data_IF_091178725399
#
_entry.id   IF_091178725399
#
_cell.length_a   1.000
_cell.length_b   1.000
_cell.length_c   1.000
_cell.angle_alpha   90.00
_cell.angle_beta   90.00
_cell.angle_gamma   90.00
#
_symmetry.space_group_name_H-M   'P 1'
#
loop_
_entity.id
_entity.type
_entity.pdbx_description
1 polymer ?
#
# COMPACT_ATOMS: atom_id res chain seq x y z
N UNK A 1 -4.63 -18.88 -1.65
CA UNK A 1 -5.33 -18.29 -0.52
C UNK A 1 -5.27 -17.13 -0.09
N UNK A 2 -7.15 -16.67 0.15
CA UNK A 2 -7.55 -15.22 0.69
C UNK A 2 -6.67 -14.80 1.43
N UNK A 3 -5.85 -13.47 1.21
CA UNK A 3 -5.19 -12.71 2.50
C UNK A 3 -6.14 -11.84 2.96
N UNK A 4 -6.54 -10.87 2.08
CA UNK A 4 -7.92 -9.88 2.27
C UNK A 4 -9.09 -10.05 1.78
N UNK A 5 -10.07 -9.96 2.27
CA UNK A 5 -11.51 -9.80 1.22
C UNK A 5 -12.22 -8.65 2.22
N UNK A 6 -13.23 -8.49 1.71
CA UNK A 6 -14.13 -7.44 2.10
C UNK A 6 -15.41 -7.69 1.78
N UNK A 7 -16.41 -7.83 2.21
CA UNK A 7 -18.08 -7.44 2.09
C UNK A 7 -18.75 -6.53 2.45
N UNK A 8 -19.46 -6.27 1.38
CA UNK A 8 -20.84 -4.87 1.04
C UNK A 8 -20.09 -3.82 1.42
N UNK A 9 -18.82 -3.54 1.64
CA UNK A 9 -18.34 -2.48 1.84
C UNK A 9 -18.58 -1.17 1.50
N UNK A 10 -18.79 -0.27 2.35
CA UNK A 10 -19.44 1.01 2.17
C UNK A 10 -18.92 1.62 2.94
N UNK A 11 -18.76 3.52 2.41
CA UNK A 11 -18.26 4.26 2.81
C UNK A 11 -18.98 5.64 2.77
N UNK A 12 -19.31 6.23 3.65
CA UNK A 12 -20.54 6.83 3.47
C UNK A 12 -19.74 8.68 4.22
N UNK A 13 -19.40 9.85 3.81
CA UNK A 13 -19.11 10.96 3.79
C UNK A 13 -20.42 12.39 4.31
N UNK A 14 -21.06 12.44 5.43
CA UNK A 14 -21.56 13.60 5.19
C UNK A 14 -21.14 14.83 5.02
N UNK A 15 -21.78 15.66 4.36
CA UNK A 15 -21.31 17.07 4.27
C UNK A 15 -22.10 18.18 4.47
N UNK A 16 -22.48 18.59 5.53
CA UNK A 16 -24.43 19.19 5.78
C UNK A 16 -25.50 18.41 5.62
N UNK A 17 -26.08 18.29 4.42
CA UNK A 17 -27.18 17.53 3.84
C UNK A 17 -27.08 16.88 2.93
N UNK A 18 -25.64 17.05 1.98
CA UNK A 18 -24.90 16.23 1.17
C UNK A 18 -24.60 14.94 1.85
N UNK A 19 -25.09 13.54 1.60
CA UNK A 19 -24.28 12.20 1.81
C UNK A 19 -23.07 11.61 0.13
N UNK A 20 -22.33 11.59 0.61
CA UNK A 20 -21.52 11.26 -0.68
C UNK A 20 -20.92 9.80 -0.41
N UNK A 21 -21.25 8.87 -1.33
CA UNK A 21 -20.70 7.53 -1.24
C UNK A 21 -19.93 7.40 -1.88
N UNK A 22 -18.59 7.41 -1.05
CA UNK A 22 -17.21 7.29 -1.76
C UNK A 22 -17.09 5.95 -1.84
N UNK A 23 -17.42 4.98 -1.26
CA UNK A 23 -17.03 3.43 -2.05
C UNK A 23 -18.78 3.14 -1.37
N UNK A 24 -19.38 2.13 -2.39
CA UNK A 24 -20.87 1.55 -2.43
C UNK A 24 -20.67 -0.06 -2.26
N UNK A 25 -21.19 -0.89 -1.53
CA UNK A 25 -21.43 -2.00 -1.35
C UNK A 25 -20.40 -2.94 -2.33
N UNK A 26 -19.17 -2.70 -2.20
CA UNK A 26 -17.97 -3.44 -2.26
C UNK A 26 -17.79 -4.62 -1.77
N UNK A 27 -17.71 -5.46 -2.86
CA UNK A 27 -16.88 -7.10 -2.06
C UNK A 27 -16.10 -7.73 -2.90
N UNK A 28 -14.59 -7.95 -1.88
CA UNK A 28 -13.98 -8.58 -3.30
C UNK A 28 -12.77 -9.23 -2.37
N UNK A 29 -11.81 -9.68 -3.28
CA UNK A 29 -10.74 -10.71 -2.29
C UNK A 29 -9.57 -11.04 -2.92
N UNK A 30 -8.47 -10.74 -2.08
CA UNK A 30 -7.44 -10.54 -2.57
C UNK A 30 -6.28 -12.36 -2.11
N UNK A 31 -5.47 -12.56 -3.34
CA UNK A 31 -4.66 -13.89 -2.72
C UNK A 31 -3.97 -13.60 -2.33
N UNK A 32 -2.93 -14.07 -1.48
CA UNK A 32 -1.66 -14.11 -1.81
C UNK A 32 -0.65 -13.91 -2.22
N UNK A 33 0.02 -12.63 -2.47
CA UNK A 33 1.30 -12.78 -3.08
C UNK A 33 1.10 -12.04 -4.63
N UNK A 34 -0.76 -11.75 -4.66
CA UNK A 34 -1.06 -11.46 -6.06
C UNK A 34 -0.98 -9.89 -6.24
N UNK A 35 -0.19 -9.40 -7.33
CA UNK A 35 -0.64 -8.10 -7.75
C UNK A 35 -1.42 -7.49 -8.23
N UNK A 36 -2.46 -6.59 -7.26
CA UNK A 36 -3.37 -6.14 -7.83
C UNK A 36 -3.27 -4.50 -8.30
N UNK A 37 -3.68 -3.65 -8.89
CA UNK A 37 -3.73 -2.60 -9.59
C UNK A 37 -5.46 -2.21 -9.27
N UNK A 38 -5.89 -1.07 -8.67
CA UNK A 38 -6.87 -0.40 -8.59
C UNK A 38 -6.69 0.98 -9.28
N UNK A 39 -7.95 1.10 -10.34
CA UNK A 39 -8.08 1.93 -11.40
C UNK A 39 -8.81 3.18 -11.32
N UNK A 40 -9.29 3.96 -12.20
CA UNK A 40 -10.96 4.86 -12.37
C UNK A 40 -10.58 5.93 -12.50
N UNK A 41 -11.24 7.00 -12.69
CA UNK A 41 -11.38 8.20 -12.46
C UNK A 41 -10.97 9.20 -11.32
N UNK A 42 -10.24 10.05 -11.44
CA UNK A 42 -10.09 11.31 -10.16
C UNK A 42 -11.67 11.27 -9.11
N UNK A 43 -11.69 11.12 -7.99
CA UNK A 43 -12.86 10.91 -7.03
C UNK A 43 -13.56 9.73 -7.35
N UNK A 44 -13.33 9.07 -7.66
CA UNK A 44 -14.14 7.47 -7.51
C UNK A 44 -13.64 6.51 -6.34
N UNK A 45 -13.25 6.85 -5.68
CA UNK A 45 -13.01 6.27 -4.41
C UNK A 45 -12.16 5.56 -4.64
N UNK A 46 -11.05 5.05 -5.04
CA UNK A 46 -10.23 4.41 -5.09
C UNK A 46 -9.19 4.39 -3.48
N UNK A 47 -8.72 5.42 -3.42
CA UNK A 47 -7.89 5.97 -2.37
C UNK A 47 -8.90 5.68 -0.87
N UNK A 48 -10.29 6.00 -0.72
CA UNK A 48 -10.79 5.74 0.59
C UNK A 48 -10.97 4.03 0.26
N UNK A 49 -11.12 3.52 -0.82
CA UNK A 49 -11.28 1.86 -0.71
C UNK A 49 -10.17 1.29 -0.24
N UNK A 50 -8.91 1.92 -0.79
CA UNK A 50 -7.19 1.20 -0.20
C UNK A 50 -7.28 1.61 1.58
N UNK A 51 -7.87 2.70 1.72
CA UNK A 51 -7.72 3.21 3.29
C UNK A 51 -8.82 2.24 3.87
N UNK A 52 -10.15 1.95 3.23
CA UNK A 52 -10.74 0.63 4.32
C UNK A 52 -10.32 -0.78 4.55
N UNK A 53 -9.44 -0.91 3.54
CA UNK A 53 -8.87 -2.20 3.21
C UNK A 53 -8.34 -2.35 4.40
N UNK A 54 -6.80 -1.48 4.36
CA UNK A 54 -6.21 -1.41 4.95
C UNK A 54 -6.30 -0.85 6.75
N UNK A 55 -7.73 -0.87 7.15
CA UNK A 55 -8.11 -0.21 8.51
C UNK A 55 -7.65 1.35 8.75
N UNK A 56 -7.06 2.09 7.64
CA UNK A 56 -6.89 3.39 7.86
C UNK A 56 -7.90 4.08 8.21
N UNK A 57 -8.84 3.65 7.43
CA UNK A 57 -10.45 4.21 8.04
C UNK A 57 -11.45 3.41 8.06
N UNK A 58 -12.50 3.41 8.89
CA UNK A 58 -13.64 2.37 9.21
C UNK A 58 -14.73 2.49 8.23
N UNK A 59 -15.09 1.64 7.99
CA UNK A 59 -16.66 1.93 6.44
C UNK A 59 -17.70 2.12 7.68
N UNK A 60 -18.47 2.74 7.10
CA UNK A 60 -20.02 3.30 7.22
C UNK A 60 -20.94 1.96 7.90
N UNK A 61 -20.66 0.89 6.90
CA UNK A 61 -21.16 -0.74 6.44
C UNK A 61 -19.90 -1.36 6.07
N UNK A 62 -20.56 -2.82 6.01
CA UNK A 62 -19.92 -3.85 5.94
C UNK A 62 -18.45 -4.28 6.83
N UNK A 63 -17.53 -5.13 5.85
CA UNK A 63 -16.31 -5.09 6.66
C UNK A 63 -15.56 -5.80 6.34
N UNK A 64 -14.50 -5.74 6.27
CA UNK A 64 -12.78 -6.13 5.82
C UNK A 64 -12.31 -7.15 6.26
N UNK A 65 -11.71 -8.62 5.91
CA UNK A 65 -11.51 -9.70 6.68
C UNK A 65 -9.78 -10.08 6.46
N UNK A 66 -8.98 -10.29 7.54
CA UNK A 66 -7.77 -10.28 6.79
C UNK A 66 -7.25 -11.50 7.94
N UNK A 67 -6.68 -12.56 7.03
CA UNK A 67 -6.27 -14.07 7.78
C UNK A 67 -7.57 -14.63 8.25
N UNK A 68 -8.47 -14.92 7.76
CA UNK A 68 -9.95 -14.92 8.07
C UNK A 68 -10.69 -14.62 9.37
N UNK A 69 -9.81 -13.63 10.18
CA UNK A 69 -10.65 -12.34 11.05
C UNK A 69 -11.13 -11.10 10.45
N UNK A 70 -12.44 -10.95 10.91
CA UNK A 70 -13.21 -9.68 11.08
C UNK A 70 -11.69 -8.17 11.27
N UNK A 71 -11.75 -7.52 10.59
CA UNK A 71 -10.82 -6.23 11.42
C UNK A 71 -12.16 -5.54 12.21
N UNK A 72 -12.97 -5.35 12.24
CA UNK A 72 -13.97 -4.81 13.20
C UNK A 72 -13.98 -5.63 14.98
N UNK A 73 -13.23 -6.68 14.33
CA UNK A 73 -13.13 -7.66 15.87
C UNK A 73 -12.12 -7.16 16.69
N UNK A 74 -10.97 -6.24 16.13
CA UNK A 74 -9.72 -5.75 16.91
C UNK A 74 -10.48 -4.40 17.28
N UNK A 75 -9.74 -3.97 18.41
CA UNK A 75 -9.61 -3.04 19.30
C UNK A 75 -8.34 -1.75 18.70
N UNK A 76 -8.63 -0.55 18.61
CA UNK A 76 -7.77 1.04 17.71
C UNK A 76 -6.31 0.06 18.26
N UNK A 77 -5.79 -0.45 19.57
CA UNK A 77 -4.45 -0.85 19.86
C UNK A 77 -3.96 -2.09 19.31
N UNK A 78 -4.77 -3.10 18.83
CA UNK A 78 -4.93 -4.04 17.96
C UNK A 78 -4.77 -4.12 16.63
N UNK A 79 -5.20 -3.23 16.11
CA UNK A 79 -5.34 -2.72 14.62
C UNK A 79 -4.17 -1.96 14.12
N UNK A 80 -3.78 -1.30 15.04
CA UNK A 80 -2.37 -0.26 15.59
C UNK A 80 -1.18 -1.27 15.12
N UNK A 81 -1.17 -2.63 16.36
CA UNK A 81 0.06 -3.13 15.70
C UNK A 81 -0.39 -4.38 14.62
N UNK A 82 -1.28 -4.68 14.26
CA UNK A 82 -1.85 -5.73 12.71
C UNK A 82 -1.28 -4.59 11.81
N UNK A 83 -1.68 -3.48 11.48
CA UNK A 83 -0.87 -2.42 10.63
C UNK A 83 0.80 -2.50 10.86
N UNK A 84 1.69 -2.09 11.64
CA UNK A 84 2.95 -1.90 12.00
C UNK A 84 3.47 -3.64 11.34
N UNK A 85 2.62 -4.65 11.94
CA UNK A 85 3.61 -5.55 11.98
C UNK A 85 3.20 -6.85 10.18
N UNK A 86 1.81 -6.26 10.08
CA UNK A 86 1.16 -6.92 8.10
C UNK A 86 1.10 -6.16 7.19
N UNK A 87 0.86 -4.98 7.09
CA UNK A 87 0.13 -4.07 5.96
C UNK A 87 1.71 -3.11 6.46
N UNK A 88 2.70 -2.47 4.77
CA UNK A 88 3.21 -1.59 4.77
C UNK A 88 2.31 -0.86 4.15
N UNK A 89 2.64 0.78 4.19
CA UNK A 89 2.15 1.53 3.20
C UNK A 89 3.35 2.41 2.45
N UNK A 90 2.82 2.63 1.07
CA UNK A 90 3.66 3.13 0.19
C UNK A 90 2.55 4.93 -0.23
N UNK A 91 2.83 6.10 0.58
CA UNK A 91 1.65 7.15 -0.30
C UNK A 91 2.52 7.47 -1.28
N UNK A 92 1.85 8.77 -2.20
CA UNK A 92 2.10 9.68 -2.85
C UNK A 92 3.06 10.57 -2.12
N UNK A 93 3.00 11.27 -1.22
CA UNK A 93 3.60 12.10 -0.43
C UNK A 93 4.86 11.88 0.35
N UNK A 94 5.13 10.35 -0.10
CA UNK A 94 6.57 9.90 0.78
C UNK A 94 6.16 9.81 2.17
N UNK A 95 6.10 11.07 2.62
CA UNK A 95 5.56 10.97 4.89
C UNK A 95 6.80 10.31 4.93
N UNK A 96 7.81 10.78 5.23
CA UNK A 96 9.55 10.19 5.94
C UNK A 96 9.23 11.42 7.04
N UNK A 97 9.75 11.03 7.72
CA UNK A 97 9.84 11.81 9.52
C UNK A 97 11.38 12.95 8.58
N UNK A 98 10.94 14.61 8.66
CA UNK A 98 12.06 15.18 8.43
C UNK A 98 13.11 15.07 9.21
N UNK A 99 13.05 15.39 10.48
CA UNK A 99 14.07 15.40 11.29
C UNK A 99 14.97 13.46 11.62
N UNK A 100 14.65 12.72 10.88
CA UNK A 100 15.16 11.13 10.79
C UNK A 100 16.09 10.93 9.35
N UNK A 101 17.05 10.68 9.71
CA UNK A 101 17.74 10.14 8.36
C UNK A 101 16.95 9.01 7.66
N UNK A 102 17.92 8.67 6.56
CA UNK A 102 17.08 7.61 5.48
C UNK A 102 16.59 6.04 6.32
N UNK A 103 17.89 5.80 7.03
CA UNK A 103 18.10 4.30 7.78
C UNK A 103 16.68 4.68 8.88
N UNK A 104 17.54 5.72 9.73
CA UNK A 104 16.43 5.68 10.98
C UNK A 104 14.62 5.86 10.74
N UNK A 105 14.44 6.51 9.21
CA UNK A 105 12.88 6.31 8.55
C UNK A 105 12.30 5.07 8.61
N UNK A 106 13.44 4.23 7.62
CA UNK A 106 13.51 2.47 7.24
C UNK A 106 13.49 1.69 8.79
N UNK A 107 13.93 2.00 9.64
CA UNK A 107 13.77 1.00 10.99
C UNK A 107 12.87 1.96 11.96
N UNK A 108 12.57 3.02 11.47
CA UNK A 108 11.05 3.21 12.44
C UNK A 108 9.84 2.76 12.89
N UNK A 109 9.44 1.70 11.74
CA UNK A 109 8.32 0.95 12.65
C UNK A 109 8.95 -0.44 13.25
N UNK A 110 10.02 -0.79 12.68
CA UNK A 110 10.96 -1.81 14.02
C UNK A 110 10.94 -1.52 15.45
N UNK A 111 11.76 -0.09 15.59
CA UNK A 111 11.67 0.83 16.87
C UNK A 111 10.15 0.92 17.31
N UNK A 112 8.99 1.35 17.10
CA UNK A 112 7.68 1.35 17.68
C UNK A 112 7.21 0.16 17.50
N UNK A 113 8.20 -1.24 17.76
CA UNK A 113 7.41 -2.40 17.58
C UNK A 113 8.04 -2.99 19.00
N UNK A 114 8.88 -2.44 19.31
CA UNK A 114 9.89 -2.86 19.99
C UNK A 114 11.05 -3.90 19.68
N UNK A 115 11.07 -4.31 18.14
CA UNK A 115 11.42 -5.36 18.09
C UNK A 115 13.38 -5.63 17.70
N UNK A 116 14.12 -6.45 17.89
CA UNK A 116 14.99 -6.58 17.15
C UNK A 116 15.04 -6.35 15.92
N UNK A 117 16.51 -5.69 15.18
CA UNK A 117 16.78 -5.20 13.90
C UNK A 117 16.73 -6.50 13.30
N UNK A 118 16.72 -7.28 12.25
CA UNK A 118 17.16 -8.31 11.47
C UNK A 118 17.85 -7.62 9.91
N UNK A 119 19.07 -7.43 10.77
CA UNK A 119 20.00 -6.90 9.88
C UNK A 119 19.97 -7.25 8.32
N UNK A 120 20.08 -8.61 8.62
CA UNK A 120 20.05 -9.03 7.22
C UNK A 120 19.27 -8.97 5.62
N UNK A 121 17.91 -8.92 6.76
CA UNK A 121 17.10 -8.89 5.98
C UNK A 121 16.50 -7.40 5.67
N UNK A 122 17.26 -6.32 6.18
CA UNK A 122 17.06 -4.67 5.85
C UNK A 122 18.13 -4.41 5.16
N UNK A 123 19.59 -4.95 5.26
CA UNK A 123 20.60 -5.03 4.34
C UNK A 123 19.92 -5.40 2.71
N UNK A 124 19.27 -6.66 2.58
CA UNK A 124 18.44 -7.09 1.34
C UNK A 124 17.38 -6.11 0.84
N UNK A 125 16.47 -5.60 1.62
CA UNK A 125 15.67 -4.46 1.18
C UNK A 125 16.81 -3.47 0.92
N UNK A 126 17.86 -2.82 1.12
CA UNK A 126 18.43 -1.39 0.98
C UNK A 126 19.50 -1.87 -0.69
N UNK A 127 20.09 -3.10 -0.25
CA UNK A 127 20.35 -3.68 -1.84
C UNK A 127 19.79 -3.49 -2.89
N UNK A 128 18.15 -4.33 -2.48
CA UNK A 128 17.27 -4.12 -4.16
C UNK A 128 16.56 -2.63 -4.30
N UNK A 129 16.73 -1.42 -3.63
CA UNK A 129 16.15 -0.77 -3.75
C UNK A 129 17.13 0.49 -3.89
N UNK A 130 18.08 -0.36 -4.30
CA UNK A 130 19.56 0.99 -4.41
C UNK A 130 19.83 1.78 -3.81
N UNK A 131 19.61 1.96 -2.42
CA UNK A 131 19.34 3.28 -1.72
C UNK A 131 20.75 3.36 -0.38
N UNK A 132 21.42 2.33 -0.49
CA UNK A 132 22.57 2.23 0.50
C UNK A 132 23.63 3.43 0.53
N UNK A 133 23.89 4.12 -0.43
CA UNK A 133 24.79 5.50 -0.24
C UNK A 133 23.87 6.72 0.28
N UNK A 134 22.41 6.33 0.10
CA UNK A 134 21.23 7.43 0.48
C UNK A 134 21.39 7.77 2.21
N UNK A 135 21.55 6.44 2.89
CA UNK A 135 21.24 6.19 4.28
C UNK A 135 21.24 7.23 5.53
N UNK A 136 22.68 7.56 5.21
CA UNK A 136 22.94 9.14 6.19
C UNK A 136 22.37 10.31 6.03
N UNK A 137 21.81 10.45 4.85
CA UNK A 137 20.84 11.87 4.33
C UNK A 137 19.46 12.02 4.86
N UNK A 138 19.39 13.13 5.51
CA UNK A 138 18.00 13.68 5.24
C UNK A 138 16.99 13.92 4.41
N UNK A 139 15.56 14.03 4.72
CA UNK A 139 15.22 13.79 3.49
C UNK A 139 15.00 15.09 2.35
N UNK A 140 15.34 16.14 3.01
CA UNK A 140 15.41 17.57 2.64
C UNK A 140 16.87 17.13 1.09
N UNK A 141 17.69 16.35 1.39
CA UNK A 141 18.81 16.22 0.80
C UNK A 141 18.80 15.16 -0.39
N UNK A 142 17.40 14.44 0.00
CA UNK A 142 17.27 13.72 -1.11
C UNK A 142 16.39 13.91 -2.49
N UNK A 143 16.72 13.10 -3.68
CA UNK A 143 15.65 13.56 -4.50
C UNK A 143 14.00 13.16 -4.02
N UNK A 144 12.88 13.52 -5.21
CA UNK A 144 11.75 12.51 -4.88
C UNK A 144 11.95 11.12 -5.40
N UNK A 145 12.54 10.48 -5.98
CA UNK A 145 12.95 9.43 -6.59
C UNK A 145 14.09 8.60 -5.05
N UNK A 146 14.73 9.21 -4.34
CA UNK A 146 15.42 8.49 -3.14
C UNK A 146 14.31 8.71 -1.99
N UNK A 147 13.71 9.38 -2.06
CA UNK A 147 12.71 9.31 -0.68
C UNK A 147 11.63 8.11 -1.39
N UNK A 148 11.09 8.76 -2.22
CA UNK A 148 10.14 7.25 -2.45
C UNK A 148 10.62 5.84 -2.15
N UNK A 149 11.83 5.52 -2.76
CA UNK A 149 12.44 4.09 -2.21
C UNK A 149 12.81 3.82 -0.62
N UNK A 150 13.32 5.25 -0.15
CA UNK A 150 13.03 4.69 1.34
C UNK A 150 12.16 4.63 2.06
N UNK A 151 10.67 5.18 1.58
CA UNK A 151 9.33 4.99 2.17
C UNK A 151 9.04 3.68 1.59
N UNK A 152 9.06 3.11 0.37
CA UNK A 152 9.42 1.71 0.13
C UNK A 152 10.31 0.62 1.27
N UNK A 153 11.35 0.99 1.24
CA UNK A 153 12.11 0.30 2.54
C UNK A 153 11.46 -0.23 3.87
N UNK A 154 11.26 1.67 4.10
CA UNK A 154 10.57 1.47 5.36
C UNK A 154 8.69 0.75 5.86
N UNK A 155 8.18 0.79 4.35
CA UNK A 155 6.94 0.09 4.56
C UNK A 155 7.71 -1.38 4.29
N UNK A 156 8.41 -2.30 3.51
CA UNK A 156 8.60 -3.35 3.87
C UNK A 156 9.80 -4.00 5.03
N UNK A 157 9.95 -3.12 6.25
CA UNK A 157 11.15 -3.09 7.44
C UNK A 157 10.28 -4.09 8.24
N UNK A 158 8.92 -4.15 8.50
CA UNK A 158 8.56 -5.09 9.50
C UNK A 158 7.95 -6.80 8.95
N UNK A 159 8.35 -6.82 7.34
CA UNK A 159 8.09 -8.06 6.83
C UNK A 159 6.30 -8.30 6.85
N UNK A 160 6.11 -7.09 6.09
CA UNK A 160 4.65 -7.31 6.00
C UNK A 160 3.98 -8.12 5.14
N UNK A 161 2.78 -8.51 5.45
CA UNK A 161 1.70 -9.62 4.33
C UNK A 161 1.52 -8.86 3.26
N UNK A 162 1.09 -7.75 3.29
CA UNK A 162 0.54 -6.99 2.29
C UNK A 162 1.20 -5.45 2.55
N UNK A 163 1.33 -5.08 1.01
CA UNK A 163 1.73 -3.61 0.79
C UNK A 163 0.71 -3.11 0.16
N UNK A 164 0.03 -1.96 0.77
CA UNK A 164 -0.43 -1.01 0.28
C UNK A 164 -0.32 0.38 -0.12
N UNK A 165 -0.11 0.86 -1.73
CA UNK A 165 0.45 1.46 -2.26
C UNK A 165 -0.76 2.59 -2.42
N UNK A 166 -0.74 4.17 -2.31
CA UNK A 166 -1.93 4.60 -3.32
C UNK A 166 -1.07 5.81 -3.73
N UNK A 167 -0.91 5.74 -5.40
CA UNK A 167 -0.14 6.07 -6.28
C UNK A 167 0.87 6.86 -6.29
N UNK A 168 1.84 5.90 -5.51
CA UNK A 168 3.80 5.58 -5.27
C UNK A 168 4.47 6.29 -6.21
N UNK A 169 3.86 6.76 -7.49
CA UNK A 169 4.84 7.56 -8.45
C UNK A 169 4.17 8.93 -8.78
N UNK A 170 3.19 9.37 -7.98
CA UNK A 170 2.14 10.55 -8.49
C UNK A 170 2.92 11.67 -8.43
N UNK A 171 3.89 12.09 -7.57
CA UNK A 171 4.95 13.11 -7.54
C UNK A 171 6.39 13.17 -8.22
N UNK A 172 6.42 11.93 -9.27
CA UNK A 172 7.73 11.65 -9.71
C UNK A 172 7.52 12.04 -11.21
N UNK A 173 8.33 12.44 -11.88
CA UNK A 173 9.07 12.38 -13.22
C UNK A 173 8.75 10.91 -13.77
N UNK A 174 8.19 10.77 -15.43
CA UNK A 174 7.66 9.97 -15.67
C UNK A 174 9.10 8.50 -15.85
N UNK A 175 10.07 9.27 -15.66
CA UNK A 175 11.40 8.16 -16.03
C UNK A 175 11.79 7.90 -14.42
N UNK A 176 11.73 8.36 -13.46
CA UNK A 176 11.81 8.28 -12.05
C UNK A 176 10.93 7.32 -11.39
N UNK A 177 9.19 7.64 -11.58
CA UNK A 177 8.34 6.54 -11.31
C UNK A 177 8.35 5.79 -12.01
N UNK A 178 8.90 5.38 -13.39
CA UNK A 178 8.92 3.90 -13.81
C UNK A 178 9.88 3.28 -13.56
N UNK A 179 11.16 3.52 -12.68
CA UNK A 179 12.44 2.85 -12.04
C UNK A 179 11.94 2.34 -10.79
N UNK A 180 10.95 4.00 -9.56
CA UNK A 180 10.47 3.01 -8.31
C UNK A 180 9.56 2.26 -8.65
N UNK A 181 8.49 2.13 -9.59
CA UNK A 181 7.63 0.82 -9.70
C UNK A 181 8.10 -0.13 -9.54
N UNK A 182 8.94 -0.44 -11.00
CA UNK A 182 9.39 -1.27 -11.21
C UNK A 182 10.76 -2.01 -10.16
N UNK A 183 11.06 -1.33 -9.16
CA UNK A 183 11.63 -1.66 -7.52
C UNK A 183 10.46 -2.02 -6.92
N UNK A 184 9.35 -1.48 -6.79
CA UNK A 184 8.43 -1.52 -5.84
C UNK A 184 7.78 -3.44 -6.18
N UNK A 185 7.16 -3.29 -7.29
CA UNK A 185 6.99 -4.37 -7.54
C UNK A 185 7.73 -5.55 -7.84
N UNK A 186 9.34 -5.51 -8.12
CA UNK A 186 10.40 -6.63 -7.49
C UNK A 186 10.39 -7.01 -6.29
N UNK A 187 10.82 -5.92 -5.36
CA UNK A 187 10.86 -5.74 -4.33
C UNK A 187 9.80 -6.98 -3.94
N UNK A 188 8.36 -6.51 -4.13
CA UNK A 188 7.25 -6.97 -3.63
C UNK A 188 7.05 -9.03 -4.07
N UNK A 189 7.32 -8.81 -5.03
CA UNK A 189 7.59 -10.59 -5.72
C UNK A 189 8.78 -10.92 -5.37
N UNK A 190 10.01 -10.51 -4.54
CA UNK A 190 11.14 -11.67 -3.94
C UNK A 190 11.10 -11.80 -2.60
N UNK A 191 9.73 -10.65 -2.00
CA UNK A 191 9.70 -11.23 -0.74
C UNK A 191 8.20 -11.86 -0.29
N UNK A 192 7.74 -12.19 -1.54
CA UNK A 192 6.12 -12.73 -1.68
C UNK A 192 5.13 -12.10 -0.98
N UNK A 193 5.42 -10.53 -1.01
CA UNK A 193 4.11 -10.09 -0.44
C UNK A 193 3.43 -9.38 -1.50
N UNK A 194 2.20 -9.18 -0.69
CA UNK A 194 1.16 -9.29 -1.77
C UNK A 194 0.86 -7.45 -1.53
N UNK A 195 0.93 -7.28 -3.02
CA UNK A 195 0.62 -5.48 -3.45
C UNK A 195 -0.99 -5.22 -4.60
N UNK A 196 -1.07 -3.84 -3.49
CA UNK A 196 -2.31 -3.45 -3.64
C UNK A 196 -2.31 -1.85 -4.18
N UNK A 197 -2.33 -1.92 -5.13
CA UNK A 197 -1.33 -0.51 -5.98
C UNK A 197 -2.79 0.02 -6.64
N UNK A 198 -3.03 1.53 -6.17
CA UNK A 198 -3.77 2.78 -6.93
C UNK A 198 -2.95 3.31 -7.97
N UNK A 199 -3.73 3.29 -8.87
CA UNK A 199 -2.72 4.21 -10.03
C UNK A 199 -3.64 4.35 -11.22
N UNK A 200 -3.86 5.73 -11.50
CA UNK A 200 -4.51 6.65 -12.54
C UNK A 200 -3.25 6.20 -14.23
N UNK A 201 -2.28 5.79 -13.92
CA UNK A 201 -1.20 5.19 -14.84
C UNK A 201 -1.30 4.14 -15.35
N UNK A 202 -2.16 3.72 -17.03
CA UNK A 202 -2.68 2.70 -17.39
C UNK A 202 -1.51 1.18 -17.80
N UNK A 203 -0.67 2.33 -18.14
CA UNK A 203 0.49 1.21 -18.42
C UNK A 203 1.17 0.72 -17.13
N UNK A 204 1.56 1.45 -15.37
CA UNK A 204 1.72 0.83 -14.47
C UNK A 204 0.68 -0.20 -14.08
N UNK A 205 -0.90 -0.30 -14.35
CA UNK A 205 -1.80 -1.19 -14.22
C UNK A 205 -1.78 -2.52 -14.60
N UNK A 206 -1.43 -2.30 -16.40
CA UNK A 206 -1.50 -3.79 -17.14
C UNK A 206 -0.54 -4.45 -16.89
N UNK A 207 0.78 -4.05 -15.56
CA UNK A 207 1.81 -5.07 -15.34
C UNK A 207 1.42 -5.53 -14.21
N UNK A 208 0.00 -5.45 -13.37
CA UNK A 208 -0.32 -5.73 -12.85
C UNK A 208 -1.05 -7.02 -13.12
N UNK A 209 -1.43 -8.40 -12.26
CA UNK A 209 -2.24 -9.84 -12.19
C UNK A 209 -3.25 -9.53 -12.66
N UNK A 210 -4.10 -8.58 -11.91
CA UNK A 210 -5.20 -8.20 -11.34
C UNK A 210 -5.38 -7.09 -11.42
N UNK A 211 -6.36 -6.23 -12.56
CA UNK A 211 -7.06 -4.97 -12.83
C UNK A 211 -8.68 -4.86 -11.89
N UNK A 212 -8.66 -3.82 -11.21
CA UNK A 212 -9.81 -3.32 -10.34
C UNK A 212 -10.11 -1.92 -10.97
N UNK A 213 -11.17 -1.75 -11.98
CA UNK A 213 -11.41 -0.33 -12.19
C UNK A 213 -12.97 -0.18 -11.28
N UNK A 214 -12.76 1.25 -10.57
CA UNK A 214 -13.65 1.61 -9.36
C UNK A 214 -14.05 2.78 -10.07
N UNK A 215 -15.38 3.18 -10.46
CA UNK A 215 -16.18 4.13 -10.97
C UNK A 215 -17.17 4.26 -10.07
N UNK A 216 -17.63 5.85 -9.68
CA UNK A 216 -18.50 6.29 -8.25
C UNK A 216 -18.73 4.80 -7.36
N UNK A 217 -17.75 4.74 -6.68
CA UNK A 217 -17.84 3.77 -5.06
C UNK A 217 -18.10 2.53 -5.95
N UNK A 218 -17.74 1.70 -6.99
CA UNK A 218 -18.35 0.31 -7.34
C UNK A 218 -17.27 0.33 -8.13
N UNK A 219 -17.02 -1.73 -7.61
CA UNK A 219 -16.47 -2.45 -8.86
C UNK A 219 -16.87 -2.47 -10.22
N UNK A 220 -16.64 -1.38 -11.38
CA UNK A 220 -17.42 -1.89 -12.40
C UNK A 220 -16.65 -2.84 -13.05
N UNK A 221 -15.79 -3.14 -12.98
CA UNK A 221 -14.73 -4.28 -13.96
C UNK A 221 -13.75 -4.89 -13.12
N UNK A 222 -13.39 -6.01 -13.22
CA UNK A 222 -12.52 -7.19 -12.62
C UNK A 222 -11.52 -8.09 -13.33
N UNK A 223 -10.86 -7.73 -13.83
CA UNK A 223 -9.70 -8.61 -14.96
C UNK A 223 -8.55 -9.06 -14.15
N UNK A 224 -8.22 -10.47 -14.33
CA UNK A 224 -7.53 -10.95 -14.43
C UNK A 224 -6.43 -11.29 -15.19
N UNK A 225 -5.22 -11.11 -15.48
CA UNK A 225 -4.40 -11.44 -16.76
C UNK A 225 -3.98 -12.40 -16.49
N UNK A 226 -4.09 -13.67 -16.84
CA UNK A 226 -3.71 -15.13 -17.27
C UNK A 226 -1.98 -15.14 -16.43
N UNK A 227 -1.80 -15.79 -15.53
CA UNK A 227 -0.05 -15.65 -15.25
C UNK A 227 -0.11 -16.63 -16.47
N UNK A 228 0.37 -16.77 -17.50
CA UNK A 228 1.14 -17.16 -18.43
C UNK A 228 2.49 -17.44 -17.48
N UNK A 229 2.91 -19.22 -17.06
CA UNK A 229 3.58 -19.70 -16.37
C UNK A 229 4.68 -20.35 -17.35
#
# INVERSE_FOLDING_TARGET
>A
MNIISCTNLTKEYVSGENVIKAVDNVSVEFEQGEFCAITGPSGSGKSTFLHLLSSLENPTDGFVTYADKKLSDYNDNQLSILRRRRFGFVFQAYNLVNELTGYENILLPIMLDNKKTDEQYIEKIIKMLGIGDRLEHLPSALSGGQQQRIAIARALANKPSILFADEPTGNLDGKSGREVLSLLKFAAAELGVTLILVTHDLGVAEQADRILTIEDGSIVADTKHGVIK
#
